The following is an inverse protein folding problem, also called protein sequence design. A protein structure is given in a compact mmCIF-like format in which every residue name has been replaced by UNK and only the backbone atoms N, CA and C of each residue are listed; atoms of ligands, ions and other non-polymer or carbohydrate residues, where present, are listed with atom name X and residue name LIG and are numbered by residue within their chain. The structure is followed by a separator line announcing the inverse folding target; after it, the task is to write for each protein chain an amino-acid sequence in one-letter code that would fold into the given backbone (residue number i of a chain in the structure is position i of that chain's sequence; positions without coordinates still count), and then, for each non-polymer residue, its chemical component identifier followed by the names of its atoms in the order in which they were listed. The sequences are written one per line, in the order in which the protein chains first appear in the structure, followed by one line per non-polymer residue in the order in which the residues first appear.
data_IF_654861063709
#
_entry.id   IF_654861063709
#
_cell.length_a   1.000
_cell.length_b   1.000
_cell.length_c   1.000
_cell.angle_alpha   90.00
_cell.angle_beta   90.00
_cell.angle_gamma   90.00
#
_symmetry.space_group_name_H-M   'P 1'
#
loop_
_entity.id
_entity.type
_entity.pdbx_description
1 polymer ?
#
# COMPACT_ATOMS: atom_id res chain seq x y z
N UNK A 1 -15.45 16.25 11.91
CA UNK A 1 -14.68 17.11 11.15
C UNK A 1 -15.10 18.61 11.30
N UNK A 2 -13.88 19.41 11.99
CA UNK A 2 -13.48 20.89 12.06
C UNK A 2 -12.86 21.27 11.46
N UNK A 3 -13.13 21.82 9.80
CA UNK A 3 -12.46 21.85 8.83
C UNK A 3 -11.21 23.05 9.25
N UNK A 4 -11.37 24.30 10.25
CA UNK A 4 -10.51 25.19 10.62
C UNK A 4 -9.41 24.74 12.01
N UNK A 5 -9.50 23.01 11.95
CA UNK A 5 -8.32 22.49 12.85
C UNK A 5 -8.07 21.81 12.18
N UNK A 6 -6.90 21.51 11.69
CA UNK A 6 -5.77 20.82 11.38
C UNK A 6 -5.05 19.75 12.49
N UNK A 7 -6.08 18.88 12.48
CA UNK A 7 -5.57 17.50 13.48
C UNK A 7 -4.23 17.51 13.44
N UNK A 8 -3.83 16.36 14.61
CA UNK A 8 -2.66 15.82 14.45
C UNK A 8 -2.63 14.93 14.10
N UNK A 9 -1.36 14.25 13.44
CA UNK A 9 -1.05 13.24 12.56
C UNK A 9 -1.85 11.70 13.39
N UNK A 10 -0.80 12.27 14.74
CA UNK A 10 -0.88 10.84 15.75
C UNK A 10 -2.96 10.39 16.70
N UNK A 11 -3.72 11.54 16.01
CA UNK A 11 -5.11 11.39 16.55
C UNK A 11 -5.92 10.98 15.07
N UNK A 12 -5.15 11.09 13.98
CA UNK A 12 -5.84 9.96 12.85
C UNK A 12 -5.91 8.58 12.57
N UNK A 13 -6.60 8.26 12.45
CA UNK A 13 -6.84 6.84 12.21
C UNK A 13 -5.86 6.60 10.67
N UNK A 14 -5.05 5.28 11.25
CA UNK A 14 -4.38 4.99 10.19
C UNK A 14 -5.02 4.92 8.66
N UNK A 15 -3.94 5.57 7.45
CA UNK A 15 -4.16 5.39 6.14
C UNK A 15 -3.19 4.17 5.90
N UNK A 16 -4.17 3.46 5.74
CA UNK A 16 -3.40 2.50 4.60
C UNK A 16 -3.38 2.70 3.39
N UNK A 17 -2.14 2.36 2.42
CA UNK A 17 -2.18 2.53 1.06
C UNK A 17 -1.86 1.01 0.51
N UNK A 18 -2.33 0.27 -0.49
CA UNK A 18 -1.89 -0.91 -1.36
C UNK A 18 -0.72 -0.14 -2.08
N UNK A 19 0.33 -0.87 -2.17
CA UNK A 19 1.57 -0.74 -3.09
C UNK A 19 1.74 -1.95 -4.27
N UNK A 20 2.71 -1.99 -4.90
CA UNK A 20 2.53 -3.27 -5.87
C UNK A 20 3.28 -4.35 -5.21
N UNK A 21 4.11 -4.82 -4.12
CA UNK A 21 5.06 -5.57 -4.08
C UNK A 21 4.33 -6.88 -4.21
N UNK A 22 3.19 -7.31 -3.11
CA UNK A 22 2.50 -8.28 -3.77
C UNK A 22 1.12 -8.58 -3.40
N UNK A 23 0.30 -10.14 -4.62
CA UNK A 23 -0.97 -9.94 -4.69
C UNK A 23 -1.40 -11.24 -4.32
N UNK A 24 -2.03 -11.80 -3.35
CA UNK A 24 -2.22 -13.05 -3.05
C UNK A 24 -3.59 -13.71 -3.05
N UNK A 25 -4.34 -14.23 -3.90
CA UNK A 25 -5.24 -14.63 -4.59
C UNK A 25 -5.59 -16.06 -4.97
N UNK A 26 -7.07 -16.63 -4.64
CA UNK A 26 -7.10 -17.98 -5.32
C UNK A 26 -7.20 -17.66 -6.92
N UNK A 27 -7.35 -18.23 -7.26
CA UNK A 27 -7.74 -18.94 -9.21
C UNK A 27 -9.30 -18.28 -9.39
N UNK A 28 -10.30 -18.91 -8.08
CA UNK A 28 -11.50 -18.64 -8.44
C UNK A 28 -12.23 -17.14 -8.03
N UNK A 29 -11.04 -16.48 -7.42
CA UNK A 29 -11.55 -14.88 -6.70
C UNK A 29 -11.08 -14.25 -7.99
N UNK A 30 -10.00 -14.62 -8.92
CA UNK A 30 -9.75 -14.04 -10.18
C UNK A 30 -9.88 -13.72 -10.92
N UNK A 31 -10.61 -15.25 -11.54
CA UNK A 31 -12.05 -15.52 -12.06
C UNK A 31 -12.93 -15.03 -12.37
N UNK A 32 -13.99 -14.84 -10.95
CA UNK A 32 -14.97 -14.31 -10.59
C UNK A 32 -14.93 -12.69 -10.79
N UNK A 33 -13.97 -11.83 -10.14
CA UNK A 33 -13.85 -10.47 -10.16
C UNK A 33 -13.02 -9.64 -10.97
N UNK A 34 -12.24 -10.50 -11.69
CA UNK A 34 -11.57 -9.94 -12.85
C UNK A 34 -10.22 -8.70 -12.49
N UNK A 35 -10.01 -8.71 -11.04
CA UNK A 35 -8.88 -7.80 -10.66
C UNK A 35 -7.86 -8.65 -9.52
N UNK A 36 -7.34 -7.81 -9.36
CA UNK A 36 -6.10 -8.41 -8.50
C UNK A 36 -6.58 -8.50 -6.40
N UNK A 37 -7.94 -7.56 -6.27
CA UNK A 37 -7.98 -7.38 -5.02
C UNK A 37 -8.93 -7.83 -4.35
N UNK A 38 -9.97 -8.51 -5.22
CA UNK A 38 -11.19 -9.12 -4.68
C UNK A 38 -12.32 -7.78 -4.40
N UNK A 39 -13.13 -8.25 -3.54
CA UNK A 39 -14.29 -7.44 -3.03
C UNK A 39 -13.86 -6.67 -1.83
N UNK A 40 -13.20 -7.27 -1.05
CA UNK A 40 -12.81 -7.16 0.87
C UNK A 40 -11.65 -8.11 0.64
N UNK A 41 -10.34 -7.02 0.35
CA UNK A 41 -9.19 -7.57 0.90
C UNK A 41 -8.34 -7.39 1.68
N UNK A 42 -7.66 -8.42 2.13
CA UNK A 42 -6.90 -7.96 3.77
C UNK A 42 -5.36 -7.34 3.15
N UNK A 43 -5.03 -6.10 3.79
CA UNK A 43 -3.98 -5.63 3.86
C UNK A 43 -2.78 -6.43 4.75
N UNK A 44 -1.36 -6.32 4.33
CA UNK A 44 -0.76 -6.72 4.77
C UNK A 44 1.08 -5.18 5.22
N UNK A 45 0.63 -4.67 6.23
CA UNK A 45 1.48 -3.66 5.94
C UNK A 45 2.54 -3.90 6.18
N UNK A 46 3.81 -3.21 5.04
CA UNK A 46 4.69 -3.49 4.76
C UNK A 46 5.75 -2.25 5.36
N UNK A 47 6.87 -2.42 5.86
CA UNK A 47 7.44 -0.81 6.01
C UNK A 47 8.81 -0.56 5.04
N UNK A 48 9.62 0.71 5.15
CA UNK A 48 10.74 0.52 4.35
C UNK A 48 11.83 -0.57 5.20
N UNK A 49 12.72 -1.07 4.15
CA UNK A 49 12.59 -0.77 2.65
C UNK A 49 11.48 -2.02 2.03
N UNK A 50 11.42 -2.82 2.56
CA UNK A 50 10.03 -3.15 1.67
C UNK A 50 9.22 -2.84 0.87
N UNK A 51 8.75 -1.83 1.17
CA UNK A 51 7.43 -0.76 0.69
C UNK A 51 8.11 0.07 0.06
N UNK A 52 9.01 -0.01 -0.42
CA UNK A 52 9.91 1.36 -1.67
C UNK A 52 9.51 0.55 -3.36
N UNK A 53 8.95 1.36 -4.00
CA UNK A 53 8.56 1.15 -5.28
C UNK A 53 9.44 1.97 -6.26
N UNK A 54 10.02 1.06 -7.17
CA UNK A 54 11.40 1.22 -7.79
C UNK A 54 10.50 2.31 -9.37
N UNK A 55 10.40 3.37 -9.62
CA UNK A 55 9.64 3.72 -10.58
C UNK A 55 10.37 5.27 -11.10
N UNK A 56 11.61 5.27 -10.72
CA UNK A 56 12.78 6.22 -11.16
C UNK A 56 14.31 5.77 -10.51
N UNK A 57 15.25 6.94 -10.99
CA UNK A 57 16.36 6.67 -10.68
C UNK A 57 16.77 6.82 -9.44
N UNK A 58 16.24 7.71 -8.55
CA UNK A 58 16.23 7.88 -7.46
C UNK A 58 15.72 6.96 -6.61
N UNK A 59 14.96 6.08 -6.37
CA UNK A 59 14.43 4.73 -5.89
C UNK A 59 15.38 4.01 -5.75
N UNK A 60 15.88 3.81 -7.19
CA UNK A 60 17.00 2.95 -7.45
C UNK A 60 18.19 2.60 -6.56
N UNK A 61 18.53 4.43 -6.51
CA UNK A 61 19.99 4.24 -6.15
C UNK A 61 19.26 4.37 -4.17
N UNK A 62 18.68 4.51 -3.75
CA UNK A 62 17.65 4.27 -2.38
C UNK A 62 18.10 3.15 -1.98
N UNK A 63 17.21 2.34 -2.71
CA UNK A 63 16.93 0.56 -3.01
C UNK A 63 18.25 -0.12 -2.33
N UNK A 64 19.47 0.32 -3.65
CA UNK A 64 20.93 -0.34 -3.72
C UNK A 64 21.46 0.16 -2.15
N UNK A 65 21.16 1.02 -1.55
CA UNK A 65 21.86 1.46 -0.47
C UNK A 65 21.33 1.27 0.89
N UNK A 66 20.06 0.24 1.40
CA UNK A 66 19.38 -0.01 2.09
C UNK A 66 19.95 -1.42 2.80
#
# INVERSE_FOLDING_TARGET
FNHDVVQKTQDLELVMMGNGAFFIFTKKTFKKYKNRTGENPYFYPLTFPESLEIDNKSDWELATRV
#
